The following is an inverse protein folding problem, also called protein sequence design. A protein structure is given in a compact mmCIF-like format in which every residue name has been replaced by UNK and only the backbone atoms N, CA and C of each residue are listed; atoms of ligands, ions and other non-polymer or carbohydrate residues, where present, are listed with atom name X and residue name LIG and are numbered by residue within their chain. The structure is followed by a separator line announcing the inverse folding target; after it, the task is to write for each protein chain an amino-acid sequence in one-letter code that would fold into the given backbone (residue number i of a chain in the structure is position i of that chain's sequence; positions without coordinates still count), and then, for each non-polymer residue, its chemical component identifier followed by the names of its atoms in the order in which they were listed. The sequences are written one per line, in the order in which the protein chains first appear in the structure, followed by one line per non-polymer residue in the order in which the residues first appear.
data_IF_989420865596
#
_entry.id   IF_989420865596
#
_cell.length_a   1.000
_cell.length_b   1.000
_cell.length_c   1.000
_cell.angle_alpha   90.00
_cell.angle_beta   90.00
_cell.angle_gamma   90.00
#
_symmetry.space_group_name_H-M   'P 1'
#
loop_
_entity.id
_entity.type
_entity.pdbx_description
1 polymer ?
#
# COMPACT_ATOMS: atom_id res chain seq x y z
N UNK A 1 10.08 2.42 16.59
CA UNK A 1 9.11 3.33 16.21
C UNK A 1 9.69 3.36 14.78
N UNK A 2 8.54 2.43 13.84
CA UNK A 2 8.87 2.62 12.17
C UNK A 2 8.30 4.10 12.13
N UNK A 3 8.78 4.79 12.15
CA UNK A 3 8.39 5.79 11.17
C UNK A 3 7.24 5.68 9.90
N UNK A 4 6.60 6.11 9.68
CA UNK A 4 6.21 5.56 8.08
C UNK A 4 6.39 6.50 6.82
N UNK A 5 7.10 5.38 6.27
CA UNK A 5 8.11 6.13 5.05
C UNK A 5 7.28 5.61 3.91
N UNK A 6 7.97 7.11 3.57
CA UNK A 6 7.62 7.39 2.34
C UNK A 6 8.66 6.78 0.89
N UNK A 7 7.70 6.50 -0.11
CA UNK A 7 8.62 6.34 -1.32
C UNK A 7 9.83 7.36 -1.69
N UNK A 8 10.78 6.66 -2.04
CA UNK A 8 12.32 7.70 -2.85
C UNK A 8 11.55 8.66 -3.81
N UNK A 9 11.98 9.66 -3.33
CA UNK A 9 11.06 10.46 -4.56
C UNK A 9 10.10 10.83 -4.50
N UNK A 10 9.46 10.70 -3.90
CA UNK A 10 7.84 11.18 -3.72
C UNK A 10 7.55 11.78 -2.14
N UNK A 11 6.29 12.73 -2.38
CA UNK A 11 5.80 13.61 -1.64
C UNK A 11 4.66 13.01 -1.28
N UNK A 12 3.72 13.38 -0.31
CA UNK A 12 2.44 12.81 0.59
C UNK A 12 1.52 13.75 -0.13
N UNK A 13 1.77 14.86 -0.75
CA UNK A 13 1.08 16.02 -1.71
C UNK A 13 1.20 15.22 -2.59
N UNK A 14 2.49 14.99 -3.39
CA UNK A 14 2.15 14.28 -4.76
C UNK A 14 1.28 12.88 -4.67
N UNK A 15 1.30 12.17 -3.81
CA UNK A 15 0.81 10.82 -3.78
C UNK A 15 -1.34 11.38 -4.13
N UNK A 16 -1.50 12.50 -2.84
CA UNK A 16 -2.57 12.84 -3.14
C UNK A 16 -3.11 13.61 -3.60
N UNK A 17 -2.40 14.54 -4.74
CA UNK A 17 -2.42 14.71 -6.63
C UNK A 17 -3.04 13.82 -7.47
N UNK A 18 -1.77 12.87 -7.34
CA UNK A 18 -2.56 11.52 -8.39
C UNK A 18 -2.87 11.12 -7.90
N UNK A 19 -3.64 10.13 -6.77
CA UNK A 19 -4.59 9.67 -6.86
C UNK A 19 -6.04 10.48 -6.44
N UNK A 20 -5.99 11.85 -6.21
CA UNK A 20 -7.04 12.42 -6.05
C UNK A 20 -7.61 12.55 -5.04
N UNK A 21 -7.05 11.54 -3.56
CA UNK A 21 -7.68 11.43 -2.19
C UNK A 21 -6.78 12.17 -1.68
N UNK A 22 -7.28 13.71 -0.78
CA UNK A 22 -6.33 14.63 0.01
C UNK A 22 -6.62 13.89 1.09
N UNK A 23 -7.04 12.35 1.97
CA UNK A 23 -6.93 11.52 2.86
C UNK A 23 -5.49 10.66 2.38
N UNK A 24 -4.90 11.13 1.40
CA UNK A 24 -3.56 9.38 1.52
C UNK A 24 -2.99 10.36 2.95
N UNK A 25 -2.02 9.17 3.54
CA UNK A 25 -1.59 9.02 4.83
C UNK A 25 -0.41 7.81 4.70
N UNK A 26 0.46 7.69 5.30
CA UNK A 26 1.86 7.21 5.80
C UNK A 26 1.08 6.35 6.36
N UNK A 27 0.93 5.12 6.74
CA UNK A 27 1.02 4.13 7.58
C UNK A 27 2.08 3.56 8.46
N UNK A 28 2.25 3.00 9.19
CA UNK A 28 3.33 2.37 9.81
C UNK A 28 3.18 0.93 8.91
N UNK A 29 4.22 0.34 8.65
CA UNK A 29 4.87 -0.72 7.91
C UNK A 29 4.68 -2.23 9.17
N UNK A 30 4.93 -1.63 10.27
CA UNK A 30 3.95 -3.00 11.24
C UNK A 30 2.83 -3.58 11.20
N UNK A 31 2.32 -3.85 9.90
CA UNK A 31 1.18 -4.28 9.81
C UNK A 31 1.28 -5.57 9.58
N UNK A 32 -0.04 -6.97 9.37
CA UNK A 32 -0.53 -8.06 8.97
C UNK A 32 -0.66 -7.55 7.55
N UNK A 33 -0.21 -7.36 6.32
CA UNK A 33 -0.93 -7.44 4.86
C UNK A 33 -0.62 -9.29 4.52
N UNK A 34 -1.69 -9.28 3.88
CA UNK A 34 -2.00 -10.33 3.32
C UNK A 34 -2.06 -10.63 1.60
N UNK A 35 -1.41 -11.30 1.14
CA UNK A 35 -1.37 -11.70 -0.52
C UNK A 35 -2.25 -12.10 -1.05
N UNK A 36 -4.09 -11.75 -1.26
CA UNK A 36 -4.76 -12.72 -1.32
C UNK A 36 -4.72 -12.84 -3.12
N UNK A 37 -3.80 -13.85 -3.07
CA UNK A 37 -3.83 -14.25 -4.53
C UNK A 37 -5.20 -15.17 -5.12
N UNK A 38 -5.43 -15.40 -6.57
CA UNK A 38 -6.64 -15.72 -7.00
C UNK A 38 -6.36 -17.05 -7.02
N UNK A 39 -5.34 -17.22 -7.34
CA UNK A 39 -5.37 -19.02 -6.74
C UNK A 39 -5.14 -19.67 -5.51
N UNK A 40 -5.34 -18.92 -4.42
CA UNK A 40 -5.71 -19.40 -3.24
C UNK A 40 -4.64 -19.86 -2.28
N UNK A 41 -3.96 -19.30 -2.32
CA UNK A 41 -2.80 -19.34 -1.12
C UNK A 41 -2.37 -17.68 -1.19
N UNK A 42 -2.47 -17.58 0.51
CA UNK A 42 -3.02 -16.57 1.09
C UNK A 42 -1.30 -16.40 1.80
N UNK A 43 -0.44 -15.20 1.05
CA UNK A 43 1.02 -14.91 1.57
C UNK A 43 0.93 -13.90 2.60
N UNK A 44 2.03 -14.31 3.16
CA UNK A 44 2.02 -12.60 4.32
C UNK A 44 3.37 -12.33 3.76
N UNK A 45 3.24 -10.92 2.93
CA UNK A 45 3.52 -9.88 2.36
C UNK A 45 4.30 -9.50 3.58
N UNK A 46 5.96 -8.88 4.10
CA UNK A 46 6.28 -7.99 4.65
C UNK A 46 6.61 -6.55 4.16
N UNK A 47 5.40 -5.68 4.56
CA UNK A 47 5.41 -4.38 4.15
C UNK A 47 7.01 -3.50 4.40
N UNK A 48 7.20 -2.82 3.77
CA UNK A 48 8.37 -1.96 3.80
C UNK A 48 7.51 -0.31 3.77
N UNK A 49 6.63 -0.03 2.51
CA UNK A 49 6.03 1.16 2.50
C UNK A 49 4.66 0.89 2.87
N UNK A 50 3.88 1.47 3.86
CA UNK A 50 2.15 1.53 3.03
C UNK A 50 1.90 3.05 3.70
N UNK A 51 0.88 2.90 2.62
CA UNK A 51 0.11 4.44 1.69
C UNK A 51 -1.63 3.81 2.63
N UNK A 52 -1.84 4.37 3.32
CA UNK A 52 -3.27 4.55 3.59
C UNK A 52 -4.13 5.57 2.50
N UNK A 53 -5.49 4.82 1.82
CA UNK A 53 -6.65 6.15 1.12
C UNK A 53 -7.98 6.10 1.09
N UNK A 54 -8.01 5.98 2.79
CA UNK A 54 -9.47 6.07 3.58
C UNK A 54 -9.72 4.77 3.61
N UNK A 55 -10.55 3.76 2.74
CA UNK A 55 -10.61 2.19 3.13
C UNK A 55 -9.62 1.66 2.11
N UNK A 56 -8.44 1.93 1.54
CA UNK A 56 -7.67 1.50 0.34
C UNK A 56 -6.61 1.59 0.87
N UNK A 57 -5.34 0.45 0.31
CA UNK A 57 -3.96 1.08 0.86
C UNK A 57 -3.23 0.15 -0.11
N UNK A 58 -2.24 1.15 -0.81
CA UNK A 58 -0.91 0.64 -1.20
C UNK A 58 0.32 0.13 -0.46
N UNK A 59 1.18 -1.15 -0.93
CA UNK A 59 1.94 -1.61 -0.18
C UNK A 59 2.93 -2.05 -0.68
N UNK A 60 4.00 -1.54 -0.81
CA UNK A 60 5.09 -2.08 -1.22
C UNK A 60 6.25 -2.71 -0.32
N UNK A 61 6.26 -4.52 -0.24
CA UNK A 61 6.96 -5.51 0.49
C UNK A 61 8.61 -4.74 0.04
N UNK A 62 9.46 -5.33 1.52
CA UNK A 62 11.12 -5.26 1.62
C UNK A 62 11.21 -6.22 0.29
N UNK A 63 11.05 -7.15 -0.43
CA UNK A 63 11.40 -8.13 -1.19
C UNK A 63 11.11 -7.93 -2.53
N UNK A 64 10.04 -7.43 -2.74
CA UNK A 64 9.61 -6.82 -4.24
C UNK A 64 9.45 -5.04 -4.60
N UNK A 65 9.54 -4.49 -6.03
CA UNK A 65 9.73 -3.33 -5.81
C UNK A 65 8.29 -2.67 -6.72
N UNK A 66 7.23 -3.99 -6.53
CA UNK A 66 5.87 -3.73 -7.12
C UNK A 66 4.90 -3.42 -5.72
N UNK A 67 3.90 -2.44 -6.44
CA UNK A 67 2.98 -2.17 -5.43
C UNK A 67 1.27 -3.02 -5.27
N UNK A 68 1.70 -3.49 -4.30
CA UNK A 68 0.52 -3.96 -3.57
C UNK A 68 -0.53 -3.38 -3.14
N UNK A 69 -1.45 -3.38 -4.00
CA UNK A 69 -2.90 -2.83 -3.65
C UNK A 69 -3.63 -3.52 -2.57
N UNK A 70 -4.51 -2.85 -1.68
CA UNK A 70 -5.20 -4.02 -0.95
C UNK A 70 -6.40 -2.53 -0.35
N UNK A 71 -7.18 -3.78 0.65
CA UNK A 71 -8.15 -2.95 1.18
C UNK A 71 -7.88 -2.87 2.54
N UNK A 72 -7.66 -1.86 3.62
CA UNK A 72 -7.44 -1.51 4.55
C UNK A 72 -8.45 -1.45 5.63
N UNK A 73 -8.23 -2.50 6.39
CA UNK A 73 -9.76 -2.85 7.65
C UNK A 73 -9.14 -2.27 8.86
N UNK A 74 -10.44 -2.06 9.55
CA UNK A 74 -9.92 -0.91 10.47
C UNK A 74 -9.53 -2.03 11.99
N UNK A 75 -9.42 -3.36 12.01
CA UNK A 75 -8.28 -3.84 12.56
C UNK A 75 -6.86 -3.66 12.24
N UNK A 76 -6.33 -2.92 11.50
CA UNK A 76 -5.28 -2.87 10.42
C UNK A 76 -4.76 -3.96 9.89
N UNK A 77 -5.33 -4.62 9.50
CA UNK A 77 -5.19 -5.77 8.76
C UNK A 77 -5.26 -5.17 7.92
N UNK A 78 -4.40 -6.05 5.92
CA UNK A 78 -5.11 -5.38 5.02
C UNK A 78 -4.41 -6.80 3.80
N UNK A 79 -5.34 -6.77 3.21
CA UNK A 79 -5.59 -7.67 2.27
C UNK A 79 -5.24 -7.07 0.90
N UNK A 80 -4.43 -7.48 0.34
CA UNK A 80 -3.36 -7.17 -1.45
C UNK A 80 -4.55 -8.22 -2.11
N UNK A 81 -4.73 -7.59 -3.56
CA UNK A 81 -5.42 -8.63 -4.43
C UNK A 81 -4.96 -7.88 -6.24
N UNK A 82 -4.13 -6.84 -5.72
CA UNK A 82 -3.61 -6.04 -7.33
C UNK A 82 -2.56 -5.67 -7.21
N UNK A 83 -1.54 -6.28 -7.75
CA UNK A 83 -0.04 -5.59 -7.97
C UNK A 83 -0.13 -4.69 -8.99
N UNK A 84 0.81 -3.51 -8.95
CA UNK A 84 1.36 -3.39 -9.97
C UNK A 84 2.60 -2.40 -9.93
N UNK A 85 3.20 -2.13 -10.94
CA UNK A 85 4.84 -2.74 -11.83
C UNK A 85 5.37 -1.12 -10.63
N UNK A 86 4.39 0.26 -11.46
CA UNK A 86 4.72 1.41 -10.89
C UNK A 86 3.60 1.64 -9.88
N UNK A 87 3.88 2.51 -9.14
CA UNK A 87 3.57 3.77 -8.06
C UNK A 87 2.29 4.36 -8.82
N UNK A 88 2.73 5.48 -9.71
CA UNK A 88 1.79 5.87 -10.49
C UNK A 88 1.01 5.23 -10.85
N UNK A 89 0.61 4.05 -11.42
CA UNK A 89 -0.25 3.39 -11.93
C UNK A 89 -1.01 3.50 -10.84
N UNK A 90 -0.52 2.70 -10.19
CA UNK A 90 -1.43 2.24 -8.53
C UNK A 90 -2.05 3.32 -8.36
N UNK A 91 -1.94 4.41 -8.05
CA UNK A 91 -2.39 5.41 -7.74
C UNK A 91 -3.20 6.07 -8.36
N UNK A 92 -3.17 6.27 -9.63
CA UNK A 92 -4.50 6.10 -10.77
C UNK A 92 -5.43 5.47 -11.11
N UNK A 93 -5.15 4.56 -9.83
CA UNK A 93 -6.11 3.23 -10.17
C UNK A 93 -7.22 3.38 -9.30
N UNK A 94 -6.83 4.19 -7.83
CA UNK A 94 -7.87 4.60 -7.13
C UNK A 94 -8.80 5.08 -7.45
#
# INVERSE_FOLDING_TARGET
MADAQLPPGWTLQQIRDVSGDQRAVPLDPNRAVKWVAFAGADEMLQPEIVLGFGSLCLVKPVHDDDWYMGSLYDDGSIDCWSAYDDLYEALRGL
#
